data_IF_941647738527
#
_entry.id   IF_941647738527
#
_cell.length_a   1.000
_cell.length_b   1.000
_cell.length_c   1.000
_cell.angle_alpha   90.00
_cell.angle_beta   90.00
_cell.angle_gamma   90.00
#
_symmetry.space_group_name_H-M   'P 1'
#
loop_
_entity.id
_entity.type
_entity.pdbx_description
1 polymer ?
#
# COMPACT_ATOMS: atom_id res chain seq x y z
N UNK A 1 7.15 -36.90 10.59
CA UNK A 1 6.65 -35.26 9.43
C UNK A 1 5.23 -35.28 10.55
N UNK A 2 5.13 -35.44 11.51
CA UNK A 2 3.90 -35.27 11.85
C UNK A 2 3.09 -33.88 11.87
N UNK A 3 1.62 -33.27 11.34
CA UNK A 3 0.83 -32.56 11.76
C UNK A 3 1.10 -30.98 11.36
N UNK A 4 1.61 -30.52 10.20
CA UNK A 4 2.02 -29.22 9.99
C UNK A 4 0.97 -28.56 9.42
N UNK A 5 -0.44 -29.06 9.47
CA UNK A 5 -1.81 -28.59 9.18
C UNK A 5 -2.54 -28.64 10.48
N UNK A 6 -2.23 -29.16 11.52
CA UNK A 6 -3.54 -29.40 12.82
C UNK A 6 -2.92 -28.44 13.49
N UNK A 7 -1.53 -27.95 13.67
CA UNK A 7 -0.95 -26.89 14.37
C UNK A 7 -0.83 -25.29 14.06
N UNK A 8 -1.50 -25.05 12.95
CA UNK A 8 -1.31 -23.91 12.17
C UNK A 8 -2.07 -22.78 13.02
N UNK A 9 -1.43 -21.99 13.68
CA UNK A 9 -1.77 -20.92 14.69
C UNK A 9 -3.04 -19.98 13.59
N UNK A 10 -2.76 -19.79 12.54
CA UNK A 10 -3.32 -19.01 11.91
C UNK A 10 -4.79 -19.79 11.59
N UNK A 11 -4.65 -21.25 10.99
CA UNK A 11 -5.75 -22.22 11.36
C UNK A 11 -6.16 -22.08 9.99
N UNK A 12 -7.38 -23.23 9.51
CA UNK A 12 -8.21 -23.22 8.61
C UNK A 12 -9.65 -22.05 8.24
N UNK A 13 -9.53 -21.48 9.12
CA UNK A 13 -10.95 -20.79 9.74
C UNK A 13 -11.13 -19.41 8.82
N UNK A 14 -12.46 -19.49 8.58
CA UNK A 14 -12.82 -17.97 7.43
C UNK A 14 -12.95 -16.92 8.62
N UNK A 15 -12.10 -15.97 8.08
CA UNK A 15 -12.58 -15.24 8.96
C UNK A 15 -13.99 -14.84 9.59
N UNK A 16 -14.14 -14.44 10.78
CA UNK A 16 -15.57 -14.32 11.42
C UNK A 16 -15.41 -12.49 12.08
N UNK A 17 -16.69 -11.92 11.29
CA UNK A 17 -16.18 -10.28 11.39
C UNK A 17 -16.62 -10.04 13.09
N UNK A 18 -15.55 -9.28 13.77
CA UNK A 18 -15.97 -9.21 14.91
C UNK A 18 -16.99 -7.80 15.60
N UNK A 19 -17.85 -7.83 16.25
CA UNK A 19 -18.75 -6.91 16.41
C UNK A 19 -18.34 -5.56 16.74
N UNK A 20 -16.85 -5.44 17.13
CA UNK A 20 -16.26 -4.12 17.30
C UNK A 20 -14.96 -3.76 16.40
N UNK A 21 -14.77 -2.80 15.85
CA UNK A 21 -13.79 -2.35 14.79
C UNK A 21 -11.94 -2.59 15.85
N UNK A 22 -12.26 -2.20 16.91
CA UNK A 22 -11.04 -2.12 18.08
C UNK A 22 -11.22 -3.17 19.22
N UNK A 23 -10.66 -4.20 19.30
CA UNK A 23 -11.08 -4.50 20.87
C UNK A 23 -10.01 -5.92 21.10
N UNK A 24 -9.21 -5.09 22.10
CA UNK A 24 -8.28 -5.63 22.54
C UNK A 24 -8.64 -6.84 24.09
N UNK A 25 -8.31 -7.95 23.71
CA UNK A 25 -8.56 -8.81 24.66
C UNK A 25 -7.48 -9.36 25.75
N UNK A 26 -6.02 -9.20 25.27
CA UNK A 26 -4.96 -9.27 25.88
C UNK A 26 -3.69 -7.62 26.06
N UNK A 27 -2.89 -7.52 26.80
CA UNK A 27 -1.69 -6.34 26.51
C UNK A 27 -1.32 -6.88 25.25
N UNK A 28 -0.17 -5.91 24.81
CA UNK A 28 0.12 -6.34 23.35
C UNK A 28 1.74 -5.66 24.12
N UNK A 29 2.29 -7.16 23.29
CA UNK A 29 2.34 -8.29 22.57
C UNK A 29 1.12 -9.48 23.57
N UNK A 30 0.40 -10.23 23.22
CA UNK A 30 -0.45 -10.92 24.26
C UNK A 30 0.78 -12.44 24.21
N UNK A 31 -0.06 -13.13 25.42
CA UNK A 31 1.21 -14.48 25.66
C UNK A 31 1.31 -15.18 24.10
N UNK A 32 0.53 -15.49 23.09
CA UNK A 32 0.69 -16.01 22.40
C UNK A 32 1.85 -15.41 21.36
N UNK A 33 1.46 -14.17 21.08
CA UNK A 33 2.06 -13.10 20.50
C UNK A 33 3.48 -13.44 21.09
N UNK A 34 3.62 -13.37 22.17
CA UNK A 34 5.38 -13.18 22.68
C UNK A 34 6.16 -14.53 22.36
N UNK A 35 5.29 -15.78 22.34
CA UNK A 35 6.13 -16.86 21.98
C UNK A 35 6.34 -16.82 20.61
N UNK A 36 5.52 -16.74 20.03
CA UNK A 36 5.92 -16.39 18.34
C UNK A 36 7.02 -15.38 18.19
N UNK A 37 7.10 -13.93 18.73
CA UNK A 37 8.17 -13.26 18.10
C UNK A 37 9.21 -13.74 19.36
N UNK A 38 9.54 -14.27 20.63
CA UNK A 38 10.25 -15.29 20.80
C UNK A 38 11.33 -16.41 19.86
N UNK A 39 10.05 -17.63 19.30
CA UNK A 39 10.79 -18.42 18.31
C UNK A 39 11.24 -17.68 16.84
N UNK A 40 10.53 -16.62 16.51
CA UNK A 40 11.30 -15.54 15.31
C UNK A 40 12.34 -15.28 15.90
N UNK A 41 12.91 -14.32 16.80
CA UNK A 41 14.32 -14.15 17.12
C UNK A 41 15.10 -15.53 17.65
N UNK A 42 14.71 -16.20 17.36
CA UNK A 42 15.30 -17.63 17.47
C UNK A 42 15.60 -18.21 16.33
N UNK A 43 15.01 -17.86 15.16
CA UNK A 43 15.25 -18.50 13.68
C UNK A 43 15.35 -17.93 12.83
N UNK A 44 15.16 -16.36 12.89
CA UNK A 44 15.23 -15.81 11.99
C UNK A 44 15.98 -14.65 12.02
N UNK A 45 16.72 -13.81 10.77
CA UNK A 45 17.83 -12.86 11.00
C UNK A 45 17.54 -11.49 11.56
N UNK A 46 18.57 -10.71 12.11
CA UNK A 46 18.08 -9.33 13.15
C UNK A 46 17.54 -8.26 12.12
N UNK A 47 16.16 -8.25 11.79
CA UNK A 47 15.59 -7.02 11.02
C UNK A 47 14.06 -6.75 11.22
N UNK A 48 13.20 -6.46 12.92
CA UNK A 48 11.81 -6.85 12.66
C UNK A 48 11.20 -5.99 13.60
N UNK A 49 10.31 -5.13 13.25
CA UNK A 49 9.05 -4.56 13.74
C UNK A 49 8.15 -5.72 12.84
N UNK A 50 6.72 -5.96 12.97
CA UNK A 50 6.32 -5.33 14.31
C UNK A 50 6.13 -6.03 15.85
N UNK A 51 5.57 -5.46 16.71
CA UNK A 51 4.87 -6.46 18.23
C UNK A 51 3.82 -7.15 18.04
N UNK A 52 3.61 -6.75 17.17
CA UNK A 52 2.24 -8.10 16.47
C UNK A 52 2.39 -9.60 15.85
N UNK A 53 1.60 -10.18 16.22
CA UNK A 53 1.78 -11.74 15.35
C UNK A 53 0.35 -11.89 14.64
N UNK A 54 -0.15 -11.53 13.65
CA UNK A 54 -1.09 -11.72 12.54
C UNK A 54 -2.00 -13.02 12.66
N UNK A 55 -2.95 -13.36 12.88
CA UNK A 55 -3.88 -14.70 12.70
C UNK A 55 -4.12 -14.63 11.52
N UNK A 56 -5.14 -13.40 11.52
CA UNK A 56 -6.01 -12.92 10.14
C UNK A 56 -6.06 -11.68 10.11
N UNK A 57 -6.61 -11.33 8.85
CA UNK A 57 -7.16 -10.06 8.60
C UNK A 57 -8.07 -10.05 7.80
N UNK A 58 -9.09 -8.71 7.46
CA UNK A 58 -10.29 -8.83 6.66
C UNK A 58 -10.36 -6.86 6.21
N UNK A 59 -10.60 -6.39 5.50
CA UNK A 59 -11.26 -4.58 5.42
C UNK A 59 -9.78 -4.36 5.89
N UNK A 60 -10.06 -3.27 6.75
CA UNK A 60 -9.19 -2.34 7.28
C UNK A 60 -9.02 -3.49 8.87
N UNK A 61 -9.64 -4.46 9.19
CA UNK A 61 -9.04 -4.94 10.53
C UNK A 61 -7.78 -5.99 10.75
N UNK A 62 -7.07 -6.31 11.28
CA UNK A 62 -5.85 -7.45 11.24
C UNK A 62 -6.62 -7.66 12.92
N UNK A 63 -6.04 -9.22 12.76
CA UNK A 63 -6.37 -9.92 14.67
C UNK A 63 -5.20 -10.64 14.73
N UNK A 64 -5.02 -10.52 15.64
CA UNK A 64 -3.59 -11.18 16.28
C UNK A 64 -3.90 -12.68 16.75
N UNK A 65 -2.66 -13.54 17.22
CA UNK A 65 -2.97 -14.47 17.56
C UNK A 65 -3.76 -14.82 19.02
N UNK A 66 -3.78 -13.87 19.89
CA UNK A 66 -4.49 -13.83 20.56
C UNK A 66 -6.01 -13.32 20.96
N UNK A 67 -6.48 -13.08 19.78
CA UNK A 67 -7.58 -12.44 19.32
C UNK A 67 -7.89 -11.19 19.75
N UNK A 68 -6.64 -10.40 19.69
CA UNK A 68 -6.95 -8.99 19.75
C UNK A 68 -7.00 -8.22 18.20
N UNK A 69 -8.03 -7.18 18.17
CA UNK A 69 -8.60 -6.83 16.84
C UNK A 69 -7.85 -5.07 17.15
N UNK A 70 -7.45 -5.09 15.40
CA UNK A 70 -6.76 -3.81 15.41
C UNK A 70 -7.31 -3.27 13.93
N UNK A 71 -7.80 -2.01 14.48
CA UNK A 71 -7.56 -0.99 13.00
C UNK A 71 -6.40 -0.73 11.97
N UNK A 72 -6.27 -1.22 10.49
CA UNK A 72 -5.00 -1.01 9.98
C UNK A 72 -4.97 0.26 9.16
N UNK A 73 -3.99 0.98 10.08
CA UNK A 73 -3.57 2.46 9.23
C UNK A 73 -2.20 3.00 8.58
N UNK A 74 -1.47 1.12 8.79
CA UNK A 74 0.04 1.34 8.48
C UNK A 74 0.33 0.46 7.08
N UNK A 75 -0.81 -0.62 6.09
CA UNK A 75 -0.74 -0.98 5.00
C UNK A 75 -1.15 -0.78 3.61
N UNK A 76 -2.36 0.37 3.71
CA UNK A 76 -2.69 0.73 2.83
C UNK A 76 -2.11 0.98 1.36
N UNK A 77 -0.87 1.61 1.35
CA UNK A 77 -0.19 1.50 -0.04
C UNK A 77 0.39 0.33 -0.45
N UNK A 78 0.45 -0.90 0.25
CA UNK A 78 1.06 -2.01 0.14
C UNK A 78 0.42 -3.53 -0.72
N UNK A 79 -0.31 -2.43 -1.62
CA UNK A 79 -1.73 -3.16 -2.18
C UNK A 79 -2.91 -3.52 -1.48
N UNK A 80 -3.09 -3.02 -0.67
CA UNK A 80 -4.42 -2.87 0.37
C UNK A 80 -5.39 -1.70 0.01
N UNK A 81 -5.67 -1.22 -1.56
CA UNK A 81 -6.52 -0.26 -1.54
C UNK A 81 -7.98 -0.58 -1.37
N UNK A 82 -8.28 -1.70 -1.36
CA UNK A 82 -9.82 -2.66 -1.25
C UNK A 82 -9.47 -2.66 0.53
N UNK A 83 -8.63 -3.11 1.36
CA UNK A 83 -8.21 -3.75 1.71
C UNK A 83 -7.69 -5.09 2.31
N UNK A 84 -8.17 -5.88 3.06
CA UNK A 84 -7.57 -7.14 3.45
C UNK A 84 -8.14 -8.37 2.98
N UNK A 85 -8.07 -9.51 2.45
CA UNK A 85 -9.11 -10.73 2.03
C UNK A 85 -9.93 -10.09 1.56
N UNK A 86 -10.27 -8.99 0.59
CA UNK A 86 -11.10 -8.79 -0.58
C UNK A 86 -12.20 -9.99 -0.85
N UNK A 87 -13.04 -10.33 -0.96
CA UNK A 87 -13.83 -11.25 -1.40
C UNK A 87 -13.51 -11.61 -2.85
N UNK A 88 -13.77 -10.59 -3.74
CA UNK A 88 -13.69 -10.92 -5.09
C UNK A 88 -12.52 -11.00 -5.28
N UNK A 89 -11.62 -10.50 -4.89
CA UNK A 89 -9.97 -10.80 -5.57
C UNK A 89 -9.59 -12.34 -4.96
N UNK A 90 -10.24 -12.91 -3.64
CA UNK A 90 -10.20 -14.25 -3.00
C UNK A 90 -10.56 -15.11 -4.00
N UNK A 91 -11.70 -14.83 -4.15
CA UNK A 91 -12.54 -16.00 -5.00
C UNK A 91 -12.02 -15.88 -6.67
N UNK A 92 -11.23 -14.70 -7.16
CA UNK A 92 -10.57 -14.34 -8.24
C UNK A 92 -9.59 -15.62 -8.41
N UNK A 93 -8.80 -15.32 -7.40
CA UNK A 93 -7.08 -16.09 -7.01
C UNK A 93 -8.03 -17.61 -6.84
N UNK A 94 -8.54 -17.80 -6.13
CA UNK A 94 -8.45 -19.28 -5.61
C UNK A 94 -9.37 -20.21 -6.80
N UNK A 95 -10.38 -19.00 -7.80
CA UNK A 95 -10.76 -19.45 -9.28
C UNK A 95 -9.95 -20.17 -10.45
N UNK A 96 -8.47 -19.10 -9.88
CA UNK A 96 -7.46 -18.55 -10.93
C UNK A 96 -6.91 -20.66 -10.68
N UNK A 97 -6.13 -20.59 -9.39
CA UNK A 97 -5.51 -21.87 -9.31
C UNK A 97 -5.61 -23.19 -9.46
N UNK A 98 -7.16 -23.14 -9.62
CA UNK A 98 -7.86 -24.94 -9.92
C UNK A 98 -7.59 -24.92 -11.56
N UNK A 99 -7.16 -23.67 -11.98
CA UNK A 99 -6.92 -23.56 -13.40
C UNK A 99 -5.35 -24.47 -13.57
N UNK A 100 -4.95 -23.36 -13.63
CA UNK A 100 -3.42 -23.71 -13.46
C UNK A 100 -2.55 -22.59 -12.45
N UNK A 101 -1.25 -22.55 -11.33
CA UNK A 101 -0.77 -21.99 -10.68
C UNK A 101 0.79 -21.53 -11.23
N UNK A 102 1.15 -22.15 -12.70
CA UNK A 102 2.40 -21.16 -13.33
C UNK A 102 2.20 -22.04 -14.54
N UNK A 103 2.71 -20.80 -15.43
CA UNK A 103 2.22 -20.21 -16.74
C UNK A 103 3.40 -21.08 -17.48
N UNK A 104 3.04 -21.77 -18.40
CA UNK A 104 4.40 -22.16 -19.07
C UNK A 104 5.36 -21.16 -20.05
N UNK A 105 6.73 -20.90 -20.56
CA UNK A 105 7.17 -19.85 -20.97
C UNK A 105 6.69 -19.96 -22.70
N UNK A 106 5.93 -20.17 -23.17
CA UNK A 106 5.40 -20.16 -24.46
C UNK A 106 3.93 -20.06 -24.46
N UNK A 107 3.26 -19.70 -23.16
CA UNK A 107 1.63 -19.00 -23.28
C UNK A 107 1.19 -18.10 -22.76
N UNK A 108 0.59 -17.23 -23.25
CA UNK A 108 -0.16 -16.13 -22.61
C UNK A 108 -1.57 -16.27 -21.85
N UNK A 109 -1.87 -15.26 -20.56
CA UNK A 109 -2.58 -15.30 -20.27
C UNK A 109 -3.43 -13.85 -20.89
N UNK A 110 -4.87 -14.48 -21.15
CA UNK A 110 -6.03 -13.40 -21.33
C UNK A 110 -6.16 -12.69 -20.44
N UNK A 111 -6.18 -12.44 -18.93
CA UNK A 111 -6.20 -11.94 -17.73
C UNK A 111 -4.91 -10.66 -17.95
N UNK A 112 -3.58 -10.58 -18.67
CA UNK A 112 -2.66 -10.09 -18.61
C UNK A 112 -3.37 -9.02 -19.86
N UNK A 113 -3.92 -9.70 -21.10
CA UNK A 113 -4.66 -8.36 -21.91
C UNK A 113 -5.60 -7.78 -21.43
N UNK A 114 -6.61 -8.09 -20.73
CA UNK A 114 -7.83 -7.41 -20.17
C UNK A 114 -7.06 -6.23 -18.81
N UNK A 115 -6.27 -6.76 -18.29
CA UNK A 115 -5.38 -5.95 -16.79
C UNK A 115 -4.94 -5.07 -17.63
N UNK A 116 -4.05 -5.01 -19.15
CA UNK A 116 -3.03 -4.22 -19.79
C UNK A 116 -4.23 -2.80 -20.36
N UNK A 117 -5.40 -3.33 -20.59
CA UNK A 117 -6.44 -2.86 -21.66
C UNK A 117 -7.03 -1.79 -20.36
N UNK A 118 -7.59 -2.28 -19.49
CA UNK A 118 -7.91 -1.35 -18.34
C UNK A 118 -7.02 -0.55 -18.22
N UNK A 119 -5.92 -0.20 -18.17
CA UNK A 119 -4.53 0.09 -17.67
C UNK A 119 -4.38 1.64 -18.19
N UNK A 120 -4.78 1.09 -19.60
CA UNK A 120 -4.33 1.79 -20.57
C UNK A 120 -5.55 3.08 -21.27
N UNK A 121 -6.57 2.13 -20.78
CA UNK A 121 -7.53 3.12 -20.25
C UNK A 121 -7.84 4.52 -19.44
N UNK A 122 -7.32 3.88 -18.22
CA UNK A 122 -7.28 4.37 -16.43
C UNK A 122 -6.28 5.52 -16.65
N UNK A 123 -5.35 5.21 -17.50
CA UNK A 123 -3.93 6.02 -17.16
C UNK A 123 -4.12 7.31 -18.13
N UNK A 124 -3.31 8.49 -17.84
CA UNK A 124 -3.46 9.85 -19.10
C UNK A 124 -2.27 9.98 -19.99
N UNK A 125 -2.22 8.72 -20.95
CA UNK A 125 -1.18 8.87 -22.04
C UNK A 125 -1.24 8.78 -23.13
N UNK A 126 -2.91 9.17 -23.64
CA UNK A 126 -3.66 9.49 -24.91
C UNK A 126 -3.28 7.84 -25.93
N UNK A 127 -3.42 8.56 -26.84
CA UNK A 127 -4.27 7.27 -27.52
C UNK A 127 -3.32 6.10 -28.35
N UNK A 128 -1.43 6.16 -28.40
CA UNK A 128 -0.94 5.25 -28.15
C UNK A 128 -0.26 5.00 -26.95
N UNK A 129 -1.42 4.61 -26.28
CA UNK A 129 -0.49 3.88 -24.76
C UNK A 129 -0.48 2.67 -24.86
N UNK A 130 0.71 2.33 -24.03
CA UNK A 130 0.67 0.58 -24.03
C UNK A 130 1.58 0.51 -22.20
N UNK A 131 1.51 -0.82 -22.00
CA UNK A 131 1.84 -0.67 -20.72
C UNK A 131 2.53 -2.38 -21.13
N UNK A 132 3.43 -2.73 -19.95
CA UNK A 132 4.15 -3.32 -19.82
C UNK A 132 4.46 -3.44 -18.17
N UNK A 133 4.12 -4.61 -17.84
CA UNK A 133 3.82 -5.76 -16.52
C UNK A 133 5.31 -6.05 -15.91
N UNK A 134 5.36 -5.96 -14.31
CA UNK A 134 6.70 -6.55 -13.85
C UNK A 134 6.61 -7.41 -12.55
N UNK A 135 7.24 -8.03 -12.16
CA UNK A 135 6.87 -8.62 -10.75
C UNK A 135 7.75 -8.00 -9.73
N UNK A 136 8.34 -6.95 -9.73
CA UNK A 136 8.95 -6.17 -8.88
C UNK A 136 9.16 -4.54 -9.56
N UNK A 137 9.08 -3.42 -8.41
CA UNK A 137 9.06 -2.32 -9.08
C UNK A 137 10.85 -1.91 -9.67
N UNK A 138 11.58 -2.68 -8.94
CA UNK A 138 13.19 -2.94 -9.44
C UNK A 138 13.46 -3.00 -10.88
N UNK A 139 12.66 -4.38 -11.31
CA UNK A 139 12.94 -4.72 -12.66
C UNK A 139 12.27 -3.94 -13.82
N UNK A 140 11.26 -2.97 -13.17
CA UNK A 140 10.54 -2.04 -14.41
C UNK A 140 11.63 -0.77 -14.71
N UNK A 141 12.29 -0.54 -13.33
CA UNK A 141 13.38 0.55 -13.57
C UNK A 141 14.85 0.28 -14.05
N UNK A 142 15.07 -1.64 -14.37
CA UNK A 142 16.04 -1.64 -14.74
C UNK A 142 15.99 -1.83 -16.13
N UNK A 143 14.83 -1.90 -16.72
CA UNK A 143 13.93 -1.89 -17.94
C UNK A 143 13.94 -0.73 -19.00
N UNK A 144 13.93 0.29 -18.06
CA UNK A 144 14.39 1.63 -18.63
C UNK A 144 15.60 2.03 -19.26
N UNK A 145 16.82 1.44 -18.72
CA UNK A 145 18.16 1.49 -18.82
C UNK A 145 18.63 2.45 -17.42
N UNK A 146 18.03 2.68 -16.59
CA UNK A 146 17.91 3.74 -15.80
C UNK A 146 19.22 3.44 -15.18
N UNK A 147 20.84 3.78 -15.23
CA UNK A 147 21.85 3.01 -14.29
C UNK A 147 21.95 3.62 -12.88
N UNK A 148 21.49 5.24 -12.81
CA UNK A 148 21.62 5.84 -11.30
C UNK A 148 20.38 6.70 -10.93
N UNK A 149 20.31 6.66 -9.53
CA UNK A 149 18.98 7.11 -9.19
C UNK A 149 18.33 8.07 -9.57
N UNK A 150 16.76 7.69 -10.07
CA UNK A 150 15.88 8.50 -10.10
C UNK A 150 16.16 9.81 -8.07
N UNK A 151 16.90 10.60 -8.52
CA UNK A 151 16.52 11.65 -7.33
C UNK A 151 15.29 11.85 -7.33
N UNK A 152 14.20 10.90 -6.37
CA UNK A 152 13.30 11.47 -5.21
C UNK A 152 13.61 12.02 -4.22
N UNK A 153 13.66 13.36 -4.38
CA UNK A 153 13.62 14.64 -3.68
C UNK A 153 12.75 14.20 -2.16
N UNK A 154 12.36 13.36 -1.25
CA UNK A 154 12.08 13.70 -0.15
C UNK A 154 10.31 13.43 0.08
N UNK A 155 9.83 13.47 0.72
CA UNK A 155 8.31 12.50 0.83
C UNK A 155 7.03 14.40 0.92
N UNK A 156 6.29 14.08 -0.05
CA UNK A 156 5.38 14.80 -0.89
C UNK A 156 5.36 15.47 -1.63
N UNK A 157 6.25 15.45 -2.81
CA UNK A 157 6.25 15.88 -4.02
C UNK A 157 5.73 15.00 -4.78
N UNK A 158 4.27 15.27 -5.23
CA UNK A 158 3.44 14.86 -6.62
C UNK A 158 4.02 15.62 -7.43
N UNK A 159 4.50 15.09 -8.44
CA UNK A 159 5.33 15.94 -9.37
C UNK A 159 7.07 15.76 -9.35
N UNK A 160 7.53 14.65 -8.68
CA UNK A 160 9.02 14.45 -9.13
C UNK A 160 9.06 14.29 -10.57
N UNK A 161 9.64 15.33 -11.64
CA UNK A 161 10.42 15.21 -12.77
C UNK A 161 12.06 14.37 -12.78
N UNK A 162 11.97 13.07 -12.89
CA UNK A 162 13.09 12.33 -13.47
C UNK A 162 13.46 12.21 -14.92
N UNK A 163 14.60 12.54 -14.99
CA UNK A 163 15.16 12.51 -16.55
C UNK A 163 15.96 11.30 -16.66
N UNK A 164 15.77 10.00 -17.31
CA UNK A 164 16.83 8.92 -17.52
C UNK A 164 17.85 9.94 -18.96
N UNK A 165 19.01 9.49 -19.13
CA UNK A 165 19.79 9.70 -20.58
C UNK A 165 19.94 8.58 -20.92
N UNK A 166 19.58 8.11 -22.17
CA UNK A 166 20.06 6.91 -22.82
C UNK A 166 21.71 7.18 -23.16
N UNK A 167 22.69 5.60 -23.12
CA UNK A 167 23.90 6.35 -24.36
C UNK A 167 23.41 5.86 -25.70
N UNK A 168 22.95 6.79 -26.43
CA UNK A 168 22.44 6.97 -27.94
C UNK A 168 22.67 8.34 -27.73
N UNK A 169 23.07 8.98 -29.26
CA UNK A 169 22.72 10.33 -29.17
C UNK A 169 21.48 10.74 -29.69
N UNK A 170 21.44 12.35 -29.47
CA UNK A 170 19.81 12.65 -29.05
C UNK A 170 19.07 12.71 -27.74
N UNK A 171 19.83 13.51 -27.02
CA UNK A 171 19.21 13.20 -26.04
C UNK A 171 17.81 13.48 -25.01
N UNK A 172 16.92 12.84 -25.47
CA UNK A 172 15.29 12.72 -25.10
C UNK A 172 15.37 12.56 -23.63
N UNK A 173 14.73 13.05 -23.04
CA UNK A 173 14.57 13.04 -21.05
C UNK A 173 13.31 12.38 -21.66
N UNK A 174 12.75 11.41 -20.36
CA UNK A 174 11.40 11.05 -20.68
C UNK A 174 10.89 11.48 -18.92
N UNK A 175 9.81 11.88 -18.98
CA UNK A 175 9.13 12.51 -17.56
C UNK A 175 8.52 10.85 -17.07
N UNK A 176 8.54 10.31 -16.01
CA UNK A 176 8.26 9.36 -15.59
C UNK A 176 7.85 9.80 -14.05
N UNK A 177 5.54 9.56 -13.98
CA UNK A 177 5.15 9.31 -12.93
C UNK A 177 5.45 8.20 -11.93
N UNK A 178 6.53 8.31 -10.61
CA UNK A 178 6.44 7.15 -9.77
C UNK A 178 5.36 7.07 -8.88
N UNK A 179 4.58 6.03 -8.95
CA UNK A 179 3.78 6.06 -7.99
C UNK A 179 3.63 4.38 -7.58
N UNK A 180 4.64 3.60 -6.89
CA UNK A 180 4.69 2.29 -7.03
C UNK A 180 4.49 2.03 -5.73
N UNK A 181 4.63 3.33 -4.67
CA UNK A 181 3.89 3.30 -3.30
C UNK A 181 2.35 4.15 -3.09
N UNK A 182 1.66 3.94 -4.52
CA UNK A 182 0.11 4.66 -4.15
C UNK A 182 -0.56 3.88 -4.70
N UNK A 183 -2.33 3.89 -4.17
CA UNK A 183 -3.12 2.99 -4.81
C UNK A 183 -4.15 3.95 -5.80
N UNK A 184 -4.33 3.51 -7.13
CA UNK A 184 -5.46 4.06 -7.79
C UNK A 184 -6.29 4.40 -7.23
N UNK A 185 -6.78 5.69 -7.04
CA UNK A 185 -8.21 6.43 -6.70
C UNK A 185 -7.53 6.94 -5.43
N UNK A 186 -6.06 6.70 -4.62
CA UNK A 186 -6.23 7.42 -3.46
C UNK A 186 -6.04 9.31 -3.29
N UNK A 187 -5.33 9.61 -4.79
CA UNK A 187 -5.71 11.21 -4.76
C UNK A 187 -6.52 11.82 -5.04
N UNK A 188 -7.86 11.12 -5.11
CA UNK A 188 -8.93 11.46 -5.97
C UNK A 188 -9.30 11.17 -7.43
N UNK A 189 -7.93 10.39 -7.85
CA UNK A 189 -7.83 10.28 -9.72
C UNK A 189 -6.96 9.00 -9.28
N UNK A 190 -7.38 8.82 -10.76
CA UNK A 190 -6.94 7.19 -10.75
C UNK A 190 -4.90 7.22 -11.14
N UNK A 191 -4.28 8.39 -11.11
CA UNK A 191 -3.68 8.33 -11.07
C UNK A 191 -2.75 9.50 -10.74
N UNK A 192 -1.33 10.04 -9.51
CA UNK A 192 -0.72 11.11 -9.03
C UNK A 192 -0.62 12.22 -10.42
N UNK A 193 -0.29 11.84 -11.28
CA UNK A 193 -0.17 12.79 -12.31
C UNK A 193 -1.48 13.39 -12.66
N UNK A 194 -3.01 12.65 -12.88
CA UNK A 194 -4.24 13.21 -13.15
C UNK A 194 -4.68 14.09 -12.11
N UNK A 195 -4.26 13.63 -11.21
CA UNK A 195 -4.40 14.24 -9.96
C UNK A 195 -3.88 15.93 -9.81
N UNK A 196 -2.63 15.98 -10.42
CA UNK A 196 -2.43 17.18 -10.21
C UNK A 196 -2.25 17.94 -11.85
N UNK A 197 -2.46 17.53 -12.65
CA UNK A 197 -2.78 17.73 -14.40
C UNK A 197 -1.24 17.50 -14.77
N UNK A 198 -0.52 16.72 -14.15
CA UNK A 198 0.56 16.59 -15.27
C UNK A 198 0.31 15.48 -16.37
N UNK A 199 1.09 15.68 -17.36
CA UNK A 199 1.05 14.44 -18.40
C UNK A 199 2.98 13.92 -18.32
N UNK A 200 3.25 12.64 -18.03
CA UNK A 200 4.22 11.91 -18.15
C UNK A 200 4.15 10.88 -19.11
N UNK A 201 5.54 10.78 -19.75
CA UNK A 201 5.63 9.59 -21.08
C UNK A 201 5.49 8.42 -20.31
N UNK A 202 5.66 7.85 -18.90
CA UNK A 202 5.39 6.64 -18.25
C UNK A 202 5.18 6.90 -16.97
N UNK A 203 4.08 6.22 -16.61
CA UNK A 203 3.87 6.14 -14.95
C UNK A 203 3.95 4.75 -14.87
N UNK A 204 4.52 4.56 -13.63
CA UNK A 204 5.04 3.41 -12.83
C UNK A 204 3.58 2.99 -12.36
N UNK A 205 3.03 2.24 -11.53
CA UNK A 205 1.58 1.80 -11.23
C UNK A 205 1.91 0.95 -10.61
N UNK A 206 1.71 0.52 -8.98
CA UNK A 206 1.52 -0.25 -8.08
C UNK A 206 0.19 -1.24 -8.53
N UNK A 207 0.17 -2.10 -8.78
CA UNK A 207 -1.18 -3.15 -8.82
C UNK A 207 -0.51 -4.86 -7.95
N UNK A 208 -0.07 -4.20 -7.06
CA UNK A 208 -0.23 -5.28 -5.95
C UNK A 208 -1.34 -5.07 -4.80
N UNK A 209 -1.90 -6.76 -4.98
CA UNK A 209 -2.86 -7.30 -4.52
C UNK A 209 -2.84 -8.33 -3.73
N UNK A 210 -2.59 -8.51 -2.82
CA UNK A 210 -2.21 -9.63 -1.83
C UNK A 210 -0.27 -10.44 -2.68
N UNK A 211 -0.19 -10.18 -3.74
CA UNK A 211 1.00 -10.47 -4.58
C UNK A 211 1.62 -9.75 -5.38
N UNK A 212 2.89 -9.37 -5.15
CA UNK A 212 3.41 -7.87 -5.79
C UNK A 212 3.02 -8.15 -7.62
N UNK A 213 2.58 -7.02 -7.87
CA UNK A 213 2.85 -6.62 -9.77
C UNK A 213 2.75 -5.45 -9.61
N UNK A 214 3.63 -5.01 -10.47
CA UNK A 214 3.71 -3.35 -11.09
C UNK A 214 3.40 -3.70 -12.96
N UNK A 215 2.99 -2.16 -13.53
CA UNK A 215 3.11 -1.87 -14.50
C UNK A 215 3.83 -0.16 -14.77
N UNK A 216 4.78 -0.50 -16.38
CA UNK A 216 5.17 0.75 -16.63
C UNK A 216 3.52 1.10 -17.86
N UNK A 217 3.39 1.96 -17.37
CA UNK A 217 2.38 2.04 -18.18
C UNK A 217 2.56 3.71 -19.42
N UNK A 218 2.14 3.85 -20.63
CA UNK A 218 2.42 5.36 -21.58
C UNK A 218 2.93 5.19 -22.90
N UNK A 219 3.79 5.82 -23.39
CA UNK A 219 3.99 6.44 -24.48
C UNK A 219 4.35 4.27 -25.48
N UNK A 220 3.47 4.28 -26.36
CA UNK A 220 3.95 2.95 -27.03
C UNK A 220 5.10 2.69 -27.91
N UNK A 221 5.79 3.90 -27.94
CA UNK A 221 7.20 3.52 -29.09
C UNK A 221 7.98 3.88 -27.70
N UNK A 222 8.12 3.93 -26.47
CA UNK A 222 9.14 4.19 -25.31
C UNK A 222 8.97 2.33 -25.08
N UNK A 223 7.18 2.15 -24.68
CA UNK A 223 7.00 0.55 -23.94
C UNK A 223 8.39 -0.50 -25.32
N UNK A 224 7.80 -0.39 -26.32
CA UNK A 224 8.37 -1.42 -27.28
C UNK A 224 10.00 -1.25 -27.66
N UNK A 225 10.62 -0.19 -27.30
CA UNK A 225 11.94 0.14 -27.24
C UNK A 225 12.12 -0.66 -25.86
N UNK A 226 11.07 -0.85 -24.91
CA UNK A 226 12.60 -1.52 -23.54
C UNK A 226 13.02 -2.51 -23.44
N UNK A 227 14.66 -2.77 -23.04
CA UNK A 227 15.08 -4.11 -23.18
C UNK A 227 14.86 -4.73 -21.42
N UNK A 228 13.93 -5.61 -21.81
CA UNK A 228 13.66 -7.09 -20.99
C UNK A 228 14.13 -8.12 -20.52
N UNK A 229 14.69 -8.38 -19.49
CA UNK A 229 15.01 -10.08 -19.16
C UNK A 229 13.90 -10.99 -18.60
N UNK A 230 13.48 -12.30 -19.56
CA UNK A 230 12.40 -12.76 -19.11
C UNK A 230 12.02 -13.42 -18.17
N UNK A 231 12.01 -13.10 -17.15
CA UNK A 231 11.25 -13.08 -15.96
C UNK A 231 9.51 -13.01 -16.12
N UNK A 232 8.54 -14.20 -16.12
CA UNK A 232 7.38 -13.93 -16.30
C UNK A 232 6.80 -13.57 -14.77
N UNK A 233 5.92 -12.82 -15.20
CA UNK A 233 4.38 -12.01 -14.19
C UNK A 233 3.68 -13.48 -14.17
N UNK A 234 4.15 -13.68 -12.12
CA UNK A 234 2.84 -14.67 -11.65
C UNK A 234 1.32 -14.56 -12.22
N UNK A 235 1.18 -15.76 -12.85
CA UNK A 235 -0.50 -15.40 -13.21
C UNK A 235 -1.37 -15.39 -12.46
N UNK A 236 -1.16 -15.83 -11.31
CA UNK A 236 -2.41 -15.50 -9.83
C UNK A 236 -2.09 -14.37 -9.24
N UNK A 237 -0.86 -13.28 -9.53
CA UNK A 237 -0.61 -12.09 -9.24
C UNK A 237 -1.10 -11.20 -10.10
N UNK A 238 -1.54 -11.64 -11.60
CA UNK A 238 -2.34 -10.68 -12.50
C UNK A 238 -3.52 -10.71 -12.47
N UNK A 239 -4.25 -12.07 -12.09
CA UNK A 239 -5.39 -12.22 -11.38
C UNK A 239 -5.55 -11.43 -10.52
N UNK A 240 -5.17 -11.55 -9.30
CA UNK A 240 -5.16 -10.45 -7.80
C UNK A 240 -5.36 -9.24 -8.39
N UNK A 241 -4.44 -8.35 -9.77
CA UNK A 241 -3.86 -6.89 -10.08
C UNK A 241 -5.89 -6.97 -11.37
N UNK A 242 -6.14 -7.77 -11.80
CA UNK A 242 -7.13 -7.64 -12.48
C UNK A 242 -8.26 -7.28 -11.92
N UNK A 243 -8.51 -8.35 -10.78
CA UNK A 243 -10.07 -8.29 -9.77
C UNK A 243 -9.52 -6.68 -8.92
N UNK A 244 -8.57 -6.33 -8.23
CA UNK A 244 -8.27 -5.21 -7.97
C UNK A 244 -8.40 -4.04 -9.04
N UNK A 245 -8.10 -4.28 -9.96
CA UNK A 245 -8.70 -2.84 -11.15
C UNK A 245 -9.95 -2.59 -11.24
N UNK A 246 -10.54 -3.65 -11.43
CA UNK A 246 -12.08 -3.98 -11.79
C UNK A 246 -12.84 -3.61 -10.16
N UNK A 247 -11.98 -3.68 -9.20
CA UNK A 247 -13.09 -2.84 -8.85
C UNK A 247 -12.76 -1.57 -7.93
N UNK A 248 -11.70 -1.06 -8.13
CA UNK A 248 -11.29 0.37 -8.84
C UNK A 248 -12.05 1.11 -9.61
N UNK A 249 -12.87 0.67 -10.86
CA UNK A 249 -13.84 0.98 -11.72
C UNK A 249 -14.82 1.10 -11.13
N UNK A 250 -15.02 0.00 -10.69
CA UNK A 250 -17.14 -0.73 -9.80
C UNK A 250 -17.08 0.21 -8.71
N UNK A 251 -16.16 0.23 -7.93
CA UNK A 251 -16.59 1.14 -6.49
C UNK A 251 -16.07 2.42 -6.74
N UNK A 252 -15.83 2.92 -8.00
CA UNK A 252 -15.38 3.95 -8.20
C UNK A 252 -14.31 4.96 -6.55
N UNK A 253 -13.24 4.24 -6.44
CA UNK A 253 -12.37 4.93 -6.11
C UNK A 253 -11.51 5.58 -5.68
N UNK A 254 -11.55 6.61 -6.98
CA UNK A 254 -11.26 8.61 -7.37
C UNK A 254 -12.30 9.05 -6.52
N UNK A 255 -13.59 8.90 -6.88
CA UNK A 255 -14.43 9.45 -5.71
C UNK A 255 -14.44 9.03 -4.70
N UNK A 256 -14.04 8.08 -4.18
CA UNK A 256 -13.91 7.37 -2.61
C UNK A 256 -12.67 8.48 -2.23
N UNK A 257 -11.72 8.52 -2.78
CA UNK A 257 -10.63 9.00 -2.74
C UNK A 257 -10.79 10.34 -2.05
N UNK A 258 -11.59 10.98 -2.97
CA UNK A 258 -12.06 12.38 -2.46
C UNK A 258 -13.12 12.51 -1.93
N UNK A 259 -14.02 11.74 -1.25
CA UNK A 259 -14.94 11.52 -0.10
C UNK A 259 -13.64 11.57 1.24
N UNK A 260 -13.30 10.24 1.45
CA UNK A 260 -12.24 10.55 2.30
C UNK A 260 -11.10 11.60 2.80
N UNK A 261 -10.41 12.10 1.58
CA UNK A 261 -9.97 13.44 1.60
C UNK A 261 -10.48 14.48 2.51
N UNK A 262 -11.94 15.01 2.45
CA UNK A 262 -13.10 15.82 2.59
C UNK A 262 -13.00 15.61 3.94
N UNK A 263 -13.60 14.42 4.55
CA UNK A 263 -13.46 13.74 5.51
C UNK A 263 -11.74 13.63 6.80
N UNK A 264 -10.90 13.68 6.21
CA UNK A 264 -9.82 14.15 6.86
C UNK A 264 -9.67 15.81 7.16
N UNK A 265 -9.88 16.28 6.42
CA UNK A 265 -9.73 17.43 6.19
C UNK A 265 -10.68 18.40 7.57
N UNK A 266 -12.17 17.59 7.62
CA UNK A 266 -13.12 18.39 8.39
C UNK A 266 -12.61 18.52 9.66
N UNK A 267 -11.95 16.79 9.88
CA UNK A 267 -11.61 16.10 11.36
C UNK A 267 -10.78 16.74 11.77
N UNK A 268 -9.38 17.50 10.85
CA UNK A 268 -8.05 17.64 11.33
C UNK A 268 -7.91 19.20 11.13
N UNK A 269 -9.18 19.66 11.04
CA UNK A 269 -9.18 21.69 10.19
C UNK A 269 -8.74 22.31 12.28
N UNK A 270 -9.24 21.12 13.11
CA UNK A 270 -8.87 21.81 14.51
C UNK A 270 -7.80 21.29 15.16
N UNK A 271 -7.21 20.72 14.65
CA UNK A 271 -5.66 19.52 15.31
C UNK A 271 -4.93 20.83 15.50
N UNK A 272 -4.27 21.03 17.05
CA UNK A 272 -3.26 21.75 17.60
C UNK A 272 -2.64 20.96 18.94
N UNK A 273 -1.36 20.27 17.93
CA UNK A 273 -0.69 19.02 19.24
C UNK A 273 0.17 19.96 18.92
N UNK A 274 0.85 20.19 20.17
CA UNK A 274 2.33 20.56 20.43
C UNK A 274 3.69 19.18 19.88
N UNK A 275 3.30 18.32 19.49
CA UNK A 275 4.30 17.39 18.86
C UNK A 275 4.29 16.85 17.13
N UNK A 276 3.05 17.92 17.17
CA UNK A 276 2.77 17.96 15.31
C UNK A 276 3.44 19.17 14.85
N UNK A 277 4.54 19.05 14.05
CA UNK A 277 5.08 20.02 13.51
C UNK A 277 4.03 20.45 12.07
N UNK A 278 3.81 19.46 11.12
CA UNK A 278 3.08 20.00 10.49
C UNK A 278 2.14 18.83 9.49
N UNK A 279 0.93 19.03 8.82
CA UNK A 279 0.02 18.07 8.23
C UNK A 279 0.54 18.52 7.04
N UNK A 280 0.64 17.10 5.82
CA UNK A 280 0.66 17.22 4.58
C UNK A 280 -0.90 16.42 4.20
N UNK A 281 -1.49 16.97 2.80
CA UNK A 281 -2.70 16.40 2.55
C UNK A 281 -2.40 16.83 1.12
N UNK A 282 -2.71 15.42 0.19
CA UNK A 282 -2.99 15.42 -0.95
C UNK A 282 -4.22 14.46 -1.41
N UNK A 283 -5.65 14.66 -1.69
CA UNK A 283 -6.90 13.86 -1.75
C UNK A 283 -6.43 13.00 -0.48
N UNK A 284 -7.09 11.80 -0.41
CA UNK A 284 -6.67 10.92 0.88
C UNK A 284 -5.48 10.43 1.05
N UNK A 285 -4.78 11.04 0.74
CA UNK A 285 -3.07 10.85 1.27
C UNK A 285 -2.86 11.96 1.99
N UNK A 286 -2.49 11.34 3.41
CA UNK A 286 -2.24 12.58 4.51
C UNK A 286 -0.74 11.75 5.54
N UNK A 287 -0.27 12.86 5.56
CA UNK A 287 1.00 12.19 6.53
C UNK A 287 1.47 13.59 7.69
N UNK A 288 1.39 13.20 8.97
CA UNK A 288 1.76 13.80 10.08
C UNK A 288 3.29 13.86 10.11
N UNK A 289 3.92 15.19 10.07
CA UNK A 289 5.21 15.43 10.48
C UNK A 289 5.45 15.93 11.94
N UNK A 290 5.80 15.04 12.30
CA UNK A 290 6.42 15.12 13.95
C UNK A 290 7.27 16.32 13.76
N UNK A 291 7.93 16.53 14.92
CA UNK A 291 8.67 17.22 15.94
C UNK A 291 10.24 16.77 15.40
N UNK A 292 9.70 15.38 15.68
CA UNK A 292 10.92 14.21 16.06
C UNK A 292 10.84 13.10 15.11
N UNK A 293 11.91 11.99 14.92
CA UNK A 293 11.31 10.72 14.97
C UNK A 293 11.05 9.97 15.92
N UNK A 294 11.54 10.43 17.41
CA UNK A 294 11.33 10.33 18.39
C UNK A 294 9.96 10.14 18.83
N UNK A 295 9.17 11.30 18.50
CA UNK A 295 7.97 11.65 18.79
C UNK A 295 7.01 10.88 17.89
N UNK A 296 7.29 10.52 16.61
CA UNK A 296 7.09 9.70 15.54
C UNK A 296 6.42 8.22 16.17
N UNK A 297 7.92 7.74 16.67
CA UNK A 297 7.65 6.48 17.29
C UNK A 297 6.56 6.40 18.58
N UNK A 298 6.85 7.16 19.48
CA UNK A 298 5.94 7.47 20.75
C UNK A 298 4.36 7.77 19.86
N UNK A 299 4.09 8.03 18.81
CA UNK A 299 2.99 8.41 18.23
C UNK A 299 2.71 7.02 17.81
N UNK A 300 3.11 6.23 17.31
CA UNK A 300 3.23 4.55 16.87
C UNK A 300 2.44 3.50 17.72
N UNK A 301 3.73 4.13 18.96
CA UNK A 301 3.67 2.80 19.82
C UNK A 301 2.18 3.18 20.93
N UNK A 302 2.02 4.40 21.26
CA UNK A 302 0.51 5.02 21.98
C UNK A 302 -0.59 4.26 20.87
N UNK A 303 -0.72 4.63 19.96
CA UNK A 303 -1.54 4.17 18.42
C UNK A 303 -1.57 2.59 18.66
N UNK A 304 -0.60 1.77 18.73
CA UNK A 304 -0.46 0.10 18.73
C UNK A 304 -1.43 -0.14 19.98
N UNK A 305 -0.80 0.30 21.44
CA UNK A 305 -1.70 -0.23 22.51
C UNK A 305 -3.13 0.36 22.84
N UNK A 306 -3.42 1.03 21.70
CA UNK A 306 -4.65 1.60 21.38
C UNK A 306 -5.45 0.78 20.73
N UNK A 307 -5.13 -0.31 19.76
CA UNK A 307 -5.52 -0.68 18.75
C UNK A 307 -5.70 -0.15 17.31
N UNK A 308 -5.07 0.70 16.97
CA UNK A 308 -4.54 1.37 15.48
C UNK A 308 -3.21 1.06 15.29
N UNK A 309 -3.33 0.20 14.17
CA UNK A 309 -1.74 0.15 13.55
C UNK A 309 -1.28 1.12 12.63
N UNK A 310 -0.36 1.69 12.99
CA UNK A 310 0.46 3.37 12.51
C UNK A 310 1.88 2.39 12.04
N UNK A 311 2.59 3.19 11.15
CA UNK A 311 3.67 3.24 10.58
C UNK A 311 4.92 4.57 10.49
N UNK A 312 6.22 4.52 10.64
CA UNK A 312 7.03 5.85 10.34
C UNK A 312 7.09 5.68 8.66
N UNK A 313 7.19 6.64 8.04
CA UNK A 313 7.77 6.79 6.74
C UNK A 313 9.51 6.17 6.46
N UNK A 314 9.63 5.41 5.25
CA UNK A 314 10.89 5.17 5.32
C UNK A 314 12.04 5.76 4.90
N UNK A 315 10.96 7.17 4.26
CA UNK A 315 12.25 8.24 3.82
C UNK A 315 12.70 9.65 5.16
N UNK A 316 11.40 9.72 5.74
CA UNK A 316 11.48 10.34 6.88
C UNK A 316 11.06 10.04 8.20
N UNK A 317 11.66 9.40 9.11
CA UNK A 317 10.99 8.43 10.39
C UNK A 317 10.21 9.53 11.36
N UNK A 318 10.70 10.90 11.06
CA UNK A 318 9.66 11.54 11.58
C UNK A 318 8.25 11.97 11.19
N UNK A 319 7.84 11.44 9.79
CA UNK A 319 6.63 11.48 9.05
C UNK A 319 5.93 10.46 9.82
N UNK A 320 4.40 10.22 9.61
CA UNK A 320 3.72 8.87 9.84
C UNK A 320 2.57 9.06 8.90
N UNK A 321 2.92 8.81 7.65
CA UNK A 321 1.44 8.35 6.81
C UNK A 321 0.28 7.74 7.56
N UNK A 322 -0.75 8.15 7.10
CA UNK A 322 -2.02 7.14 6.98
C UNK A 322 -2.39 6.86 6.21
N UNK A 323 -1.99 5.52 6.20
CA UNK A 323 -2.46 4.33 5.25
C UNK A 323 -3.76 3.46 5.04
N UNK A 324 -4.41 4.08 5.71
CA UNK A 324 -5.81 2.99 5.49
C UNK A 324 -6.47 2.58 4.36
N UNK A 325 -7.36 1.88 3.82
CA UNK A 325 -8.08 1.07 2.65
C UNK A 325 -8.83 2.27 2.65
N UNK A 326 -8.70 2.37 1.14
CA UNK A 326 -10.04 3.14 0.61
C UNK A 326 -11.08 2.83 0.52
N UNK A 327 -11.98 1.44 0.98
CA UNK A 327 -12.87 0.85 1.38
C UNK A 327 -13.20 0.84 2.87
N UNK A 328 -11.88 1.42 3.72
CA UNK A 328 -12.74 1.56 5.03
C UNK A 328 -13.70 1.95 5.01
N UNK A 329 -14.67 1.37 6.29
CA UNK A 329 -15.72 1.34 6.29
C UNK A 329 -15.93 3.09 7.05
N UNK A 330 -17.20 3.79 6.99
CA UNK A 330 -16.39 5.01 7.97
C UNK A 330 -16.97 4.56 9.75
N UNK A 331 -17.50 4.60 9.78
CA UNK A 331 -17.30 3.94 11.51
C UNK A 331 -15.79 3.45 11.58
N UNK A 332 -15.07 2.50 11.05
CA UNK A 332 -13.90 2.16 11.44
C UNK A 332 -12.99 3.49 11.02
N UNK A 333 -13.13 3.95 10.10
CA UNK A 333 -12.39 5.09 9.94
C UNK A 333 -11.92 6.46 10.86
N UNK A 334 -13.19 6.76 11.44
CA UNK A 334 -13.75 7.57 12.51
C UNK A 334 -12.80 7.45 13.68
N UNK A 335 -13.25 5.44 13.93
CA UNK A 335 -12.50 5.14 15.37
C UNK A 335 -11.11 5.10 15.36
N UNK A 336 -10.72 4.64 13.94
CA UNK A 336 -9.33 5.03 13.97
C UNK A 336 -8.61 6.70 14.10
N UNK A 337 -9.17 7.34 13.41
CA UNK A 337 -9.05 9.13 13.52
C UNK A 337 -9.61 9.45 15.37
N UNK A 338 -10.39 9.13 15.98
CA UNK A 338 -10.36 9.33 17.39
C UNK A 338 -9.52 8.36 18.18
N UNK A 339 -9.01 7.38 18.00
CA UNK A 339 -7.72 6.76 18.58
C UNK A 339 -6.39 7.51 18.11
N UNK A 340 -5.94 8.24 17.02
CA UNK A 340 -4.87 8.88 16.40
C UNK A 340 -5.14 10.32 17.20
N UNK A 341 -6.02 10.74 17.46
CA UNK A 341 -6.26 12.21 18.27
C UNK A 341 -5.76 12.04 19.72
N UNK A 342 -6.27 10.51 20.29
CA UNK A 342 -6.05 10.64 22.02
C UNK A 342 -4.32 10.20 22.11
N UNK A 343 -3.83 9.41 20.82
CA UNK A 343 -2.48 9.43 20.93
C UNK A 343 -1.45 10.46 20.48
N UNK A 344 -2.39 11.15 20.36
CA UNK A 344 -1.29 12.73 19.87
C UNK A 344 -1.29 13.89 21.01
N UNK A 345 -2.77 13.58 21.45
CA UNK A 345 -2.97 14.25 22.78
C UNK A 345 -1.67 13.77 24.12
N UNK A 346 -1.89 12.21 23.78
CA UNK A 346 -1.05 11.79 25.32
C UNK A 346 0.53 11.95 24.56
N UNK A 347 1.23 12.03 23.72
CA UNK A 347 2.60 12.55 22.90
C UNK A 347 2.72 13.61 23.24
N UNK A 348 1.97 14.50 23.35
CA UNK A 348 2.14 16.49 23.56
C UNK A 348 2.08 16.72 24.96
N UNK A 349 1.72 15.75 25.79
CA UNK A 349 1.94 16.06 27.17
C UNK A 349 3.18 15.79 27.73
N UNK A 350 3.73 14.95 27.17
CA UNK A 350 5.17 14.38 27.87
C UNK A 350 6.28 15.61 27.23
N UNK A 351 6.33 16.67 26.59
CA UNK A 351 7.08 18.23 26.24
C UNK A 351 6.98 18.53 27.83
N UNK A 352 6.07 18.98 28.62
CA UNK A 352 5.84 19.33 29.72
C UNK A 352 6.92 19.34 30.58
N UNK A 353 7.44 18.46 30.81
CA UNK A 353 8.90 17.74 32.18
C UNK A 353 10.17 17.47 31.46
N UNK A 354 10.05 18.17 30.15
CA UNK A 354 11.77 17.78 29.63
C UNK A 354 12.40 19.00 30.11
#
# INVERSE_FOLDING_TARGET
MSNLVEDDPCGPGKFVAPVRSIALRTEIPGPKSRVALARRSALMGADLPPNIVVGQAHGARVIDLDNNVFIDFASGTDGLGMGHTHEQIVSAVQSAVERYDVMPPHATDERQFRLVTLLCELMPHGVVTKARLFSQPEQALAALGVDRELALTEPVTLAGVATSTSAAANSAHWLISDERHLNIGRLGAYSAAQAVGMQPDLTLVNLRAGATLVALVGRGDIIDDMQVHDDPVHPLAVTAALAGLMLVQEQNLAARGCQLADLLRDQTAVWTFPALAQVRQIGALFVLKLRSASLAQQLVDSALQRGLLLRTADSDPACVPLLYPLMVPEEQFYEGLDVLEAALAEISHGEDHG
#
